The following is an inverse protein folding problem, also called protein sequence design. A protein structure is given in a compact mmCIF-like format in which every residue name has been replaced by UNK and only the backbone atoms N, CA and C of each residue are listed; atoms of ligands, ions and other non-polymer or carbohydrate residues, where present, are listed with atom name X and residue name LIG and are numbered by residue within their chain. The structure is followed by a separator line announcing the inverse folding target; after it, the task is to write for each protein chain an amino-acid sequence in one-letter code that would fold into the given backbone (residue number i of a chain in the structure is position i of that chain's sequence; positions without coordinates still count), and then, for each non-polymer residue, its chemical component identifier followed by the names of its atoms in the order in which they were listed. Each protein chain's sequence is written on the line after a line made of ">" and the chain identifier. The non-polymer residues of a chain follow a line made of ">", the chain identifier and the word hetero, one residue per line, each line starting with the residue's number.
data_IF_809342730894
#
_entry.id   IF_809342730894
#
_cell.length_a   1.000
_cell.length_b   1.000
_cell.length_c   1.000
_cell.angle_alpha   90.00
_cell.angle_beta   90.00
_cell.angle_gamma   90.00
#
_symmetry.space_group_name_H-M   'P 1'
#
loop_
_entity.id
_entity.type
_entity.pdbx_description
1 polymer ?
#
# COMPACT_ATOMS: atom_id res chain seq x y z
N UNK A 1 -4.76 25.23 10.41
CA UNK A 1 -5.51 26.66 10.61
C UNK A 1 -6.15 26.92 8.83
N UNK A 2 -5.60 26.41 7.94
CA UNK A 2 -6.77 27.24 7.11
C UNK A 2 -7.54 25.86 6.03
N UNK A 3 -7.37 24.23 6.64
CA UNK A 3 -8.42 23.75 6.69
C UNK A 3 -9.84 23.78 7.35
N UNK A 4 -9.67 24.03 8.60
CA UNK A 4 -10.84 24.64 9.35
C UNK A 4 -11.48 25.62 9.18
N UNK A 5 -10.88 26.90 8.63
CA UNK A 5 -11.18 27.83 7.87
C UNK A 5 -11.88 27.70 6.88
N UNK A 6 -11.33 26.61 5.54
CA UNK A 6 -12.17 26.59 4.40
C UNK A 6 -13.31 25.56 5.10
N UNK A 7 -13.42 24.71 5.99
CA UNK A 7 -14.99 23.69 6.10
C UNK A 7 -16.13 24.87 6.82
N UNK A 8 -15.33 25.57 7.70
CA UNK A 8 -16.66 26.59 8.34
C UNK A 8 -16.81 27.49 6.84
N UNK A 9 -16.23 28.01 6.29
CA UNK A 9 -16.89 28.93 5.19
C UNK A 9 -18.11 27.75 4.35
N UNK A 10 -17.45 27.13 3.90
CA UNK A 10 -18.41 25.79 3.48
C UNK A 10 -20.48 25.39 3.80
N UNK A 11 -19.77 25.59 5.16
CA UNK A 11 -21.56 25.35 6.02
C UNK A 11 -21.67 26.61 6.18
N UNK A 12 -21.34 28.17 5.92
CA UNK A 12 -22.31 29.31 6.09
C UNK A 12 -23.17 29.76 5.21
N UNK A 13 -24.31 30.07 5.75
CA UNK A 13 -25.51 30.64 4.96
C UNK A 13 -25.07 31.96 4.38
N UNK A 14 -24.99 31.73 2.42
CA UNK A 14 -24.62 33.56 1.97
C UNK A 14 -25.68 34.21 2.42
N UNK A 15 -25.26 35.67 2.40
CA UNK A 15 -26.22 36.62 1.86
C UNK A 15 -26.59 37.01 0.55
N UNK A 16 -28.03 37.65 0.44
CA UNK A 16 -27.99 37.99 -0.97
C UNK A 16 -26.78 38.71 -1.74
N UNK A 17 -26.04 39.59 -1.23
CA UNK A 17 -24.90 40.46 -2.18
C UNK A 17 -23.96 38.79 -1.94
N UNK A 18 -23.35 37.67 -1.15
CA UNK A 18 -22.75 37.10 -1.08
C UNK A 18 -23.04 35.91 -2.44
N UNK A 19 -24.68 35.71 -2.93
CA UNK A 19 -24.83 34.82 -3.71
C UNK A 19 -24.29 35.38 -5.31
N UNK A 20 -23.86 36.49 -5.07
CA UNK A 20 -23.78 36.84 -7.00
C UNK A 20 -21.98 36.21 -7.55
N UNK A 21 -22.74 35.74 -8.71
CA UNK A 21 -21.47 35.01 -9.15
C UNK A 21 -20.81 35.72 -9.56
N UNK A 22 -19.60 35.60 -9.19
CA UNK A 22 -18.06 36.36 -9.45
C UNK A 22 -17.56 35.13 -10.73
N UNK A 23 -17.98 36.12 -11.84
CA UNK A 23 -17.22 35.37 -12.77
C UNK A 23 -15.84 35.20 -13.17
N UNK A 24 -14.56 34.26 -13.41
CA UNK A 24 -13.58 34.37 -13.63
C UNK A 24 -12.70 34.36 -15.11
N UNK A 25 -12.57 34.99 -16.14
CA UNK A 25 -11.89 35.41 -16.88
C UNK A 25 -11.35 33.83 -17.28
N UNK A 26 -11.24 33.69 -18.78
CA UNK A 26 -10.54 32.51 -18.90
C UNK A 26 -9.39 32.37 -20.18
N UNK A 27 -8.71 33.51 -19.88
CA UNK A 27 -7.45 34.03 -20.93
C UNK A 27 -6.23 33.55 -20.72
N UNK A 28 -6.35 32.29 -19.52
CA UNK A 28 -5.05 31.68 -19.54
C UNK A 28 -5.50 30.39 -18.72
N UNK A 29 -6.76 30.29 -18.94
CA UNK A 29 -6.96 28.70 -18.38
C UNK A 29 -6.88 27.98 -19.04
N UNK A 30 -6.34 27.49 -20.38
CA UNK A 30 -5.95 26.35 -21.05
C UNK A 30 -4.41 25.93 -20.46
N UNK A 31 -3.63 27.10 -20.47
CA UNK A 31 -2.30 26.88 -19.96
C UNK A 31 -2.34 26.44 -18.19
N UNK A 32 -2.72 26.68 -17.60
CA UNK A 32 -2.93 26.28 -16.03
C UNK A 32 -3.50 24.95 -16.43
N UNK A 33 -4.48 24.57 -16.76
CA UNK A 33 -4.41 23.28 -17.04
C UNK A 33 -4.01 22.32 -17.18
N UNK A 34 -2.57 23.01 -18.11
CA UNK A 34 -2.14 21.86 -19.07
C UNK A 34 -1.03 21.56 -17.61
N UNK A 35 -0.64 22.87 -17.48
CA UNK A 35 0.14 22.43 -15.79
C UNK A 35 0.11 21.99 -15.02
N UNK A 36 -1.34 21.94 -14.82
CA UNK A 36 -1.97 20.89 -13.69
C UNK A 36 -2.09 19.58 -14.41
N UNK A 37 -2.46 19.18 -15.02
CA UNK A 37 -2.50 17.80 -15.82
C UNK A 37 -1.39 17.21 -15.40
N UNK A 38 -0.41 17.88 -15.85
CA UNK A 38 1.05 17.36 -15.88
C UNK A 38 1.37 17.30 -13.97
N UNK A 39 0.76 17.62 -13.15
CA UNK A 39 0.52 17.23 -11.66
C UNK A 39 0.25 15.64 -11.01
N UNK A 40 1.05 15.50 -9.69
CA UNK A 40 0.43 14.42 -9.11
C UNK A 40 0.44 15.73 -7.34
N UNK A 41 -0.44 15.38 -6.92
CA UNK A 41 -0.54 15.51 -5.51
C UNK A 41 -0.53 14.40 -4.50
N UNK A 42 0.24 14.42 -3.57
CA UNK A 42 1.05 13.50 -2.70
C UNK A 42 1.09 13.91 -1.40
N UNK A 43 0.97 12.74 -0.42
CA UNK A 43 0.90 13.32 1.26
C UNK A 43 1.83 11.95 1.41
N UNK A 44 2.66 12.42 2.69
CA UNK A 44 3.53 11.47 3.72
C UNK A 44 2.51 10.92 4.50
N UNK A 45 2.36 9.57 4.79
CA UNK A 45 1.41 8.98 5.86
C UNK A 45 2.21 8.81 7.15
N UNK A 46 2.28 10.31 7.90
CA UNK A 46 2.84 9.96 8.73
C UNK A 46 2.27 11.51 10.07
N UNK A 47 2.14 10.99 11.69
CA UNK A 47 1.60 11.86 11.97
C UNK A 47 2.37 13.25 12.53
N UNK A 48 3.69 12.79 12.33
CA UNK A 48 4.67 13.64 12.85
C UNK A 48 5.13 14.32 11.72
N UNK A 49 6.00 15.56 12.84
CA UNK A 49 6.91 16.66 11.36
C UNK A 49 7.79 16.15 10.75
N UNK A 50 7.75 16.42 9.60
CA UNK A 50 9.21 15.69 9.21
C UNK A 50 10.03 17.24 8.79
N UNK A 51 11.64 16.60 8.24
CA UNK A 51 12.22 17.60 7.28
C UNK A 51 11.37 17.89 5.70
N UNK A 52 10.53 19.33 5.89
CA UNK A 52 10.48 19.02 4.18
C UNK A 52 10.80 19.24 3.15
N UNK A 53 12.19 20.35 3.42
CA UNK A 53 13.30 20.61 2.46
C UNK A 53 14.26 19.51 2.24
N UNK A 54 14.32 18.48 3.41
CA UNK A 54 14.98 17.56 3.08
C UNK A 54 14.46 16.36 1.90
N UNK A 55 13.17 16.41 2.33
CA UNK A 55 12.10 15.63 1.46
C UNK A 55 11.91 15.48 0.48
N UNK A 56 12.06 17.44 0.18
CA UNK A 56 11.58 17.94 -1.25
C UNK A 56 13.37 17.55 -2.15
N UNK A 57 14.11 17.49 -1.47
CA UNK A 57 15.18 17.49 -1.99
C UNK A 57 16.00 16.11 -2.62
N UNK A 58 15.37 15.04 -1.45
CA UNK A 58 15.67 13.82 -1.79
C UNK A 58 14.92 13.05 -2.97
N UNK A 59 13.69 13.53 -3.29
CA UNK A 59 12.49 13.06 -4.24
C UNK A 59 13.31 13.89 -5.40
N UNK A 60 13.78 15.34 -5.47
CA UNK A 60 14.47 15.52 -6.88
C UNK A 60 15.68 14.89 -7.21
N UNK A 61 16.41 14.24 -6.41
CA UNK A 61 17.23 13.24 -6.66
C UNK A 61 17.45 11.81 -7.18
N UNK A 62 16.02 11.60 -6.32
CA UNK A 62 15.86 10.02 -6.71
C UNK A 62 15.45 9.61 -7.91
N UNK A 63 14.09 10.59 -7.52
CA UNK A 63 13.85 11.00 -9.44
C UNK A 63 14.03 11.68 -10.36
N UNK A 64 15.65 12.06 -10.10
CA UNK A 64 16.57 12.77 -11.58
C UNK A 64 16.17 13.29 -12.22
N UNK A 65 15.22 14.41 -11.83
CA UNK A 65 14.29 15.83 -12.26
C UNK A 65 15.04 17.10 -11.62
N UNK A 66 15.97 16.94 -10.70
CA UNK A 66 16.42 18.42 -10.65
C UNK A 66 15.61 19.52 -10.41
N UNK A 67 16.29 20.57 -11.21
CA UNK A 67 15.11 22.00 -11.00
C UNK A 67 13.79 21.93 -11.84
N UNK A 68 13.63 20.87 -12.94
CA UNK A 68 12.59 20.79 -13.40
C UNK A 68 11.28 20.61 -12.63
N UNK A 69 11.32 19.66 -11.62
CA UNK A 69 10.72 19.36 -10.60
C UNK A 69 10.27 20.56 -9.92
N UNK A 70 9.08 20.98 -9.82
CA UNK A 70 8.52 21.82 -8.95
C UNK A 70 7.59 21.50 -7.82
N UNK A 71 8.06 21.17 -6.62
CA UNK A 71 7.36 20.76 -5.65
C UNK A 71 7.00 22.07 -4.24
N UNK A 72 5.31 22.24 -4.79
CA UNK A 72 4.75 23.33 -4.28
C UNK A 72 4.40 22.68 -2.80
N UNK A 73 4.40 23.33 -1.44
CA UNK A 73 2.90 23.08 -0.62
C UNK A 73 2.12 23.67 -0.43
N UNK A 74 0.82 22.73 -0.65
CA UNK A 74 -0.42 23.20 -1.02
C UNK A 74 -1.35 23.53 0.67
N UNK A 75 -0.79 23.27 1.78
CA UNK A 75 -0.88 23.30 2.93
C UNK A 75 -1.55 21.78 3.59
N UNK A 76 -1.65 21.68 5.19
CA UNK A 76 -2.42 20.56 5.38
C UNK A 76 -1.25 19.33 5.22
N UNK A 77 -0.12 18.97 4.93
CA UNK A 77 1.00 18.36 4.56
C UNK A 77 0.87 17.54 2.87
N UNK A 78 -0.08 17.94 1.97
CA UNK A 78 0.06 18.13 0.80
C UNK A 78 0.90 18.65 0.03
N UNK A 79 1.16 17.94 -0.98
CA UNK A 79 2.46 18.61 -2.11
C UNK A 79 1.52 18.33 -3.42
N UNK A 80 2.06 19.20 -3.87
CA UNK A 80 1.77 19.19 -5.52
C UNK A 80 3.23 19.10 -6.31
N UNK A 81 3.22 18.31 -7.06
CA UNK A 81 4.47 17.74 -7.70
C UNK A 81 3.92 18.24 -9.33
N UNK A 82 5.02 19.09 -10.36
CA UNK A 82 4.78 19.68 -11.07
C UNK A 82 5.44 19.01 -11.94
N UNK A 83 5.46 18.33 -13.00
CA UNK A 83 6.47 17.77 -13.54
C UNK A 83 6.69 18.63 -15.20
N UNK A 84 7.55 18.96 -15.79
CA UNK A 84 7.77 18.71 -17.48
C UNK A 84 6.81 18.20 -18.28
N UNK A 85 7.56 17.00 -18.11
CA UNK A 85 6.79 15.77 -19.27
C UNK A 85 5.72 14.81 -18.66
N UNK A 86 4.84 14.31 -19.53
CA UNK A 86 3.83 13.67 -18.65
C UNK A 86 4.97 12.01 -18.76
N UNK A 87 5.85 11.57 -19.76
CA UNK A 87 6.64 10.80 -19.50
C UNK A 87 7.55 10.61 -17.55
N UNK A 88 7.96 11.95 -17.06
CA UNK A 88 8.14 11.72 -15.77
C UNK A 88 7.27 11.39 -14.69
N UNK A 89 6.06 12.03 -14.78
CA UNK A 89 4.89 11.50 -14.50
C UNK A 89 4.68 10.23 -14.21
N UNK A 90 4.27 9.71 -15.23
CA UNK A 90 4.31 8.43 -15.47
C UNK A 90 5.38 7.19 -14.80
N UNK A 91 6.42 8.31 -14.88
CA UNK A 91 7.52 7.04 -14.36
C UNK A 91 7.36 7.03 -12.72
N UNK A 92 6.90 8.10 -12.66
CA UNK A 92 6.93 8.63 -11.05
C UNK A 92 6.11 7.59 -10.10
N UNK A 93 4.45 7.41 -11.28
CA UNK A 93 3.62 6.40 -10.57
C UNK A 93 3.86 5.09 -10.87
N UNK A 94 4.53 4.71 -11.57
CA UNK A 94 4.89 3.50 -12.20
C UNK A 94 6.02 2.56 -11.07
N UNK A 95 7.19 3.38 -10.94
CA UNK A 95 8.26 3.42 -9.75
C UNK A 95 7.51 3.18 -8.32
N UNK A 96 6.29 3.90 -8.36
CA UNK A 96 6.08 3.62 -6.81
C UNK A 96 5.76 2.23 -5.93
N UNK A 97 5.72 2.29 -4.79
CA UNK A 97 5.93 3.37 -3.66
C UNK A 97 7.15 4.18 -3.34
N UNK A 98 6.98 5.29 -3.00
CA UNK A 98 8.50 5.90 -2.44
C UNK A 98 8.47 6.31 -1.06
N UNK A 99 9.57 6.35 -0.72
CA UNK A 99 9.07 6.65 1.15
C UNK A 99 10.06 7.61 1.68
N UNK A 100 9.95 8.41 2.99
CA UNK A 100 10.91 9.34 3.15
C UNK A 100 11.22 9.06 4.89
N UNK A 101 12.56 8.71 5.58
CA UNK A 101 12.29 8.54 6.66
C UNK A 101 11.36 7.81 6.93
N UNK A 102 11.17 6.53 6.47
CA UNK A 102 10.49 5.25 6.64
C UNK A 102 8.65 5.63 6.55
N UNK A 103 8.68 6.77 6.49
CA UNK A 103 6.69 6.98 5.93
C UNK A 103 6.80 7.11 4.64
N UNK A 104 5.83 6.02 4.36
CA UNK A 104 5.49 5.96 2.58
C UNK A 104 4.46 7.69 1.94
N UNK A 105 5.23 7.26 0.68
CA UNK A 105 4.47 9.26 0.33
C UNK A 105 3.48 8.28 -1.05
N UNK A 106 2.12 8.51 -0.21
CA UNK A 106 1.02 8.55 -0.93
C UNK A 106 1.29 9.09 -2.44
N UNK A 107 0.46 8.76 -3.86
CA UNK A 107 0.75 9.66 -5.12
C UNK A 107 -0.73 9.68 -5.82
N UNK A 108 -1.54 10.79 -6.03
CA UNK A 108 -2.92 10.86 -6.45
C UNK A 108 -2.59 12.13 -7.95
N UNK A 109 -2.91 11.26 -8.95
CA UNK A 109 -3.20 12.28 -10.56
C UNK A 109 -4.24 13.59 -9.94
N UNK A 110 -3.35 14.83 -10.72
CA UNK A 110 -4.59 15.81 -10.02
C UNK A 110 -5.59 15.37 -11.64
N UNK A 111 -6.97 15.91 -11.17
CA UNK A 111 -8.13 15.85 -12.28
C UNK A 111 -8.90 17.58 -11.99
N UNK A 112 -9.72 17.94 -12.61
CA UNK A 112 -10.00 19.10 -12.54
C UNK A 112 -11.17 19.21 -11.11
N UNK A 113 -11.16 20.55 -10.74
CA UNK A 113 -12.12 20.85 -9.35
C UNK A 113 -11.44 20.19 -8.38
N UNK A 114 -9.98 19.27 -8.59
CA UNK A 114 -9.69 19.53 -6.87
C UNK A 114 -8.87 20.39 -6.08
N UNK A 115 -9.36 20.14 -4.74
CA UNK A 115 -8.69 21.49 -3.90
C UNK A 115 -8.12 21.13 -2.65
N UNK A 116 -7.33 21.17 -1.99
CA UNK A 116 -6.88 20.83 -0.95
C UNK A 116 -7.48 19.91 -0.15
N UNK A 117 -8.36 20.22 0.01
CA UNK A 117 -9.81 19.91 0.94
C UNK A 117 -10.47 18.60 0.48
N UNK A 118 -10.76 18.56 -0.77
CA UNK A 118 -11.32 17.69 -1.82
C UNK A 118 -10.26 16.15 -1.82
N UNK A 119 -8.70 16.58 -1.56
CA UNK A 119 -7.94 15.59 -2.23
C UNK A 119 -8.10 14.13 -0.99
N UNK A 120 -8.12 12.98 -1.34
CA UNK A 120 -8.47 11.85 -0.58
C UNK A 120 -7.35 10.94 -1.29
N UNK A 121 -6.76 10.23 -0.09
CA UNK A 121 -5.99 9.03 -0.65
C UNK A 121 -6.40 7.95 0.42
N UNK A 122 -6.47 6.83 -0.58
CA UNK A 122 -7.28 5.75 -0.27
C UNK A 122 -7.09 4.30 -0.24
N UNK A 123 -5.96 4.15 -1.45
CA UNK A 123 -4.81 3.08 -1.80
C UNK A 123 -3.09 3.52 -1.83
N UNK A 124 -2.15 2.75 -1.61
CA UNK A 124 -1.14 2.42 -2.46
C UNK A 124 -0.94 1.43 -3.65
N UNK A 125 -0.22 1.54 -4.49
CA UNK A 125 0.60 0.93 -5.05
C UNK A 125 1.98 0.10 -4.55
N UNK A 126 1.57 -1.38 -4.42
CA UNK A 126 2.64 -2.14 -4.05
C UNK A 126 2.51 -3.31 -4.95
N UNK A 127 4.06 -3.56 -5.23
CA UNK A 127 4.24 -5.43 -5.39
C UNK A 127 4.28 -5.85 -4.45
N UNK A 128 3.37 -6.78 -4.75
CA UNK A 128 3.08 -8.33 -3.50
C UNK A 128 3.78 -9.70 -4.32
N UNK A 129 4.36 -10.16 -3.34
CA UNK A 129 4.97 -11.21 -3.61
C UNK A 129 4.20 -12.75 -3.15
N UNK A 130 3.66 -13.61 -4.12
CA UNK A 130 3.05 -14.27 -3.29
C UNK A 130 3.60 -15.80 -3.31
N UNK A 131 4.07 -16.46 -2.17
CA UNK A 131 4.86 -17.49 -1.94
C UNK A 131 4.08 -19.04 -1.40
N UNK A 132 4.11 -19.70 -1.90
CA UNK A 132 3.71 -21.41 -1.83
C UNK A 132 2.82 -21.34 -2.93
N UNK A 133 2.17 -20.86 -3.97
CA UNK A 133 1.31 -21.24 -5.10
C UNK A 133 2.17 -22.20 -5.66
N UNK A 134 1.15 -23.46 -5.79
CA UNK A 134 1.31 -24.74 -6.21
C UNK A 134 1.81 -24.33 -7.97
N UNK A 135 2.55 -25.38 -8.61
CA UNK A 135 2.89 -25.23 -10.04
C UNK A 135 1.74 -24.98 -10.88
N UNK A 136 0.91 -25.28 -10.71
CA UNK A 136 0.24 -25.91 -11.54
C UNK A 136 -1.32 -25.41 -11.23
N UNK A 137 -1.04 -24.19 -10.05
CA UNK A 137 -2.14 -23.22 -10.18
C UNK A 137 -1.10 -21.39 -10.87
N UNK A 138 -0.31 -21.55 -11.24
CA UNK A 138 0.65 -20.34 -11.50
C UNK A 138 0.64 -20.27 -13.30
N UNK A 139 -0.47 -18.95 -13.07
CA UNK A 139 -1.10 -18.90 -14.36
C UNK A 139 -1.78 -16.89 -14.06
N UNK A 140 -1.37 -16.29 -14.63
CA UNK A 140 -2.25 -14.34 -15.01
C UNK A 140 -3.51 -14.74 -14.21
N UNK A 141 -4.46 -15.49 -14.56
CA UNK A 141 -5.77 -15.42 -13.98
C UNK A 141 -5.45 -15.62 -12.53
N UNK A 142 -4.72 -16.93 -12.10
CA UNK A 142 -4.49 -16.90 -10.76
C UNK A 142 -4.09 -15.74 -10.13
N UNK A 143 -2.95 -15.23 -10.84
CA UNK A 143 -2.66 -13.75 -9.95
C UNK A 143 -3.26 -12.82 -10.00
N UNK A 144 -4.20 -12.66 -11.08
CA UNK A 144 -5.55 -11.23 -10.62
C UNK A 144 -6.39 -11.52 -9.78
N UNK A 145 -6.35 -12.99 -9.43
CA UNK A 145 -7.90 -13.46 -8.80
C UNK A 145 -6.91 -13.23 -7.14
N UNK A 146 -6.26 -13.83 -7.09
CA UNK A 146 -4.96 -13.89 -5.51
C UNK A 146 -4.92 -12.24 -5.33
N UNK A 147 -4.54 -11.25 -6.68
CA UNK A 147 -4.31 -9.96 -6.41
C UNK A 147 -5.65 -9.39 -5.99
N UNK A 148 -6.78 -9.47 -6.74
CA UNK A 148 -8.18 -9.05 -6.63
C UNK A 148 -8.76 -9.31 -4.58
N UNK A 149 -8.07 -10.24 -4.29
CA UNK A 149 -8.61 -10.22 -3.18
C UNK A 149 -7.74 -9.27 -1.81
N UNK A 150 -6.64 -8.73 -2.45
CA UNK A 150 -5.62 -7.64 -1.95
C UNK A 150 -6.02 -6.41 -2.31
N UNK A 151 -6.80 -6.24 -3.17
CA UNK A 151 -7.13 -5.02 -3.50
C UNK A 151 -7.09 -4.62 -5.21
N UNK A 152 -6.98 -3.25 -6.10
CA UNK A 152 -7.28 -3.54 -6.69
C UNK A 152 -5.74 -4.04 -7.64
N UNK A 153 -6.18 -4.75 -9.00
CA UNK A 153 -5.24 -5.00 -9.79
C UNK A 153 -4.43 -4.13 -10.69
N UNK A 154 -3.08 -4.00 -10.58
CA UNK A 154 -2.48 -2.95 -11.18
C UNK A 154 -1.40 -3.51 -12.80
N UNK A 155 -0.80 -4.31 -12.55
CA UNK A 155 0.04 -5.32 -12.56
C UNK A 155 0.17 -6.24 -12.64
N UNK A 156 0.44 -7.37 -13.63
CA UNK A 156 0.88 -8.92 -13.15
C UNK A 156 2.48 -9.33 -13.76
N UNK A 157 3.35 -9.43 -13.21
CA UNK A 157 4.66 -9.86 -13.65
C UNK A 157 4.49 -11.36 -14.43
N UNK A 158 4.38 -10.77 -15.15
CA UNK A 158 4.41 -12.07 -16.83
C UNK A 158 5.52 -12.75 -16.76
N UNK A 159 6.77 -11.56 -16.75
CA UNK A 159 8.52 -12.40 -16.79
C UNK A 159 8.35 -13.26 -15.88
N UNK A 160 7.79 -13.22 -14.67
CA UNK A 160 8.09 -14.38 -13.78
C UNK A 160 7.53 -15.75 -14.08
N UNK A 161 6.90 -15.80 -14.92
CA UNK A 161 6.48 -17.20 -15.46
C UNK A 161 6.97 -17.89 -16.42
N UNK A 162 8.02 -17.43 -17.12
CA UNK A 162 9.32 -18.10 -18.02
C UNK A 162 10.20 -17.87 -17.41
N UNK A 163 9.99 -17.61 -16.17
CA UNK A 163 11.55 -17.24 -15.74
C UNK A 163 11.88 -18.74 -14.67
N UNK A 164 13.67 -18.96 -14.55
CA UNK A 164 14.59 -20.31 -13.68
C UNK A 164 13.81 -19.94 -12.43
N UNK A 165 13.60 -18.95 -12.37
CA UNK A 165 13.49 -18.08 -10.45
C UNK A 165 12.12 -18.07 -10.10
N UNK A 166 11.29 -19.31 -10.19
CA UNK A 166 9.86 -19.35 -9.76
C UNK A 166 9.51 -19.96 -8.53
N UNK A 167 10.20 -19.16 -7.55
CA UNK A 167 9.94 -18.80 -6.21
C UNK A 167 8.71 -18.14 -5.91
N UNK A 168 7.94 -17.43 -6.39
CA UNK A 168 7.02 -16.78 -6.23
C UNK A 168 6.64 -15.84 -7.38
N UNK A 169 5.20 -15.57 -7.21
CA UNK A 169 4.97 -14.80 -8.68
C UNK A 169 4.98 -13.50 -7.83
N UNK A 170 4.39 -12.15 -8.97
CA UNK A 170 4.68 -10.96 -8.31
C UNK A 170 3.24 -10.16 -8.96
N UNK A 171 2.48 -9.13 -7.99
CA UNK A 171 1.26 -8.53 -8.89
C UNK A 171 1.38 -7.27 -7.68
N UNK A 172 1.70 -6.24 -8.59
CA UNK A 172 1.18 -5.06 -8.28
C UNK A 172 -0.65 -4.89 -7.90
N UNK A 173 -0.53 -4.53 -6.97
CA UNK A 173 -1.70 -4.06 -5.79
C UNK A 173 -1.87 -2.72 -5.44
N UNK A 174 -3.36 -2.23 -6.03
CA UNK A 174 -3.45 -0.50 -5.00
C UNK A 174 -4.10 -1.13 -3.75
N UNK A 175 -2.86 -1.23 -2.51
CA UNK A 175 -3.51 -1.54 -1.31
C UNK A 175 -4.31 -0.87 -0.71
N UNK A 176 -5.05 -0.87 0.11
CA UNK A 176 -5.90 -0.03 0.53
C UNK A 176 -5.50 0.63 2.03
N UNK A 177 -4.92 1.54 2.42
CA UNK A 177 -4.61 1.87 3.69
C UNK A 177 -5.52 2.14 5.14
N UNK A 178 -7.30 1.85 4.97
CA UNK A 178 -8.35 1.76 5.86
C UNK A 178 -8.12 0.30 6.24
N UNK A 179 -7.69 -0.82 5.59
CA UNK A 179 -7.07 -1.79 5.80
C UNK A 179 -6.13 -2.28 6.35
N UNK A 180 -6.02 -3.67 6.98
CA UNK A 180 -5.01 -4.28 7.70
C UNK A 180 -4.10 -4.87 5.85
N UNK A 181 -2.71 -5.15 6.06
CA UNK A 181 -1.86 -5.73 5.05
C UNK A 181 -2.37 -7.69 5.16
N UNK A 182 -3.09 -8.24 4.28
CA UNK A 182 -3.07 -9.61 4.80
C UNK A 182 -1.79 -9.85 4.77
N UNK A 183 -1.40 -11.45 5.34
CA UNK A 183 0.14 -11.79 5.56
C UNK A 183 -0.30 -13.45 5.26
N UNK A 184 -1.50 -13.73 4.56
CA UNK A 184 -1.27 -14.93 3.94
C UNK A 184 -2.87 -15.25 3.73
N UNK A 185 -3.23 -15.70 2.60
CA UNK A 185 -4.44 -16.11 1.85
C UNK A 185 -4.34 -17.27 1.83
N UNK A 186 -5.96 -18.04 1.60
CA UNK A 186 -6.23 -19.72 0.91
C UNK A 186 -6.58 -19.40 -0.07
N UNK A 187 -6.19 -19.74 -1.25
CA UNK A 187 -6.55 -19.92 -2.23
C UNK A 187 -7.06 -21.58 -2.55
N UNK A 188 -8.09 -21.34 -3.48
CA UNK A 188 -8.73 -23.12 -3.65
C UNK A 188 -8.27 -23.22 -5.43
N UNK A 189 -7.73 -24.19 -5.96
CA UNK A 189 -7.79 -24.99 -7.25
C UNK A 189 -9.27 -25.03 -7.90
N UNK A 190 -9.58 -25.00 -9.19
CA UNK A 190 -11.02 -25.29 -9.88
C UNK A 190 -11.72 -26.89 -9.00
N UNK A 191 -10.56 -27.97 -8.58
CA UNK A 191 -11.06 -29.14 -7.95
C UNK A 191 -11.59 -28.82 -6.75
N UNK A 192 -11.43 -27.86 -6.13
CA UNK A 192 -12.16 -27.46 -4.73
C UNK A 192 -10.63 -27.69 -3.70
N UNK A 193 -9.73 -27.66 -4.04
CA UNK A 193 -8.58 -28.33 -3.22
C UNK A 193 -8.05 -26.88 -2.86
N UNK A 194 -7.77 -26.59 -1.14
CA UNK A 194 -7.37 -25.04 -0.65
C UNK A 194 -5.67 -25.24 -0.32
N UNK A 195 -5.00 -24.36 -0.44
CA UNK A 195 -3.76 -24.28 -0.32
C UNK A 195 -3.04 -22.75 0.11
N UNK A 196 -2.75 -22.78 1.13
CA UNK A 196 -2.73 -21.65 1.93
C UNK A 196 -1.20 -21.06 1.27
N UNK A 197 -1.38 -19.54 1.04
CA UNK A 197 -0.16 -18.99 0.25
C UNK A 197 0.25 -17.65 1.41
N UNK A 198 1.30 -17.34 1.37
CA UNK A 198 1.72 -16.46 2.05
C UNK A 198 2.09 -14.85 1.30
N UNK A 199 2.15 -14.19 1.65
CA UNK A 199 2.22 -12.84 1.07
C UNK A 199 3.67 -11.95 2.08
N UNK A 200 4.25 -10.86 0.69
CA UNK A 200 5.53 -10.33 0.99
C UNK A 200 5.48 -8.70 0.20
N UNK A 201 5.51 -7.64 0.90
CA UNK A 201 5.05 -6.27 0.49
C UNK A 201 6.85 -5.79 -0.23
N UNK A 202 7.11 -5.55 -1.05
CA UNK A 202 8.20 -4.90 -1.56
C UNK A 202 8.11 -3.12 -1.31
N UNK A 203 9.27 -3.14 -1.07
CA UNK A 203 9.34 -1.83 -0.30
C UNK A 203 8.19 -0.94 0.72
N UNK A 204 7.83 -2.15 1.15
CA UNK A 204 7.02 -1.81 2.60
C UNK A 204 7.99 -0.88 3.41
N UNK A 205 7.21 -0.09 3.70
CA UNK A 205 7.47 0.91 5.10
C UNK A 205 6.60 1.51 5.93
N UNK A 206 6.73 2.08 7.14
CA UNK A 206 5.71 3.04 8.15
C UNK A 206 4.39 2.24 7.84
N UNK A 207 4.02 0.61 8.49
CA UNK A 207 2.85 0.29 8.67
C UNK A 207 3.21 -0.09 10.61
N UNK A 208 1.64 -0.24 10.94
CA UNK A 208 1.92 -0.78 12.20
C UNK A 208 1.87 -2.30 12.61
N UNK A 209 2.74 -2.39 13.30
CA UNK A 209 2.81 -4.32 14.03
C UNK A 209 1.78 -5.08 14.28
N UNK A 210 1.02 -3.40 15.16
CA UNK A 210 -0.41 -3.92 16.14
C UNK A 210 -1.07 -4.31 15.46
N UNK A 211 -2.08 -3.59 14.54
CA UNK A 211 -3.21 -3.58 13.57
C UNK A 211 -2.77 -3.64 12.39
N UNK A 212 -1.46 -3.65 11.54
CA UNK A 212 -1.31 -4.38 10.11
C UNK A 212 -1.37 -3.36 9.24
N UNK A 213 -2.00 -1.87 9.57
CA UNK A 213 -2.27 -0.76 8.29
C UNK A 213 -0.77 -0.26 8.75
N UNK A 214 -1.20 0.59 6.66
CA UNK A 214 0.02 1.38 6.50
C UNK A 214 -0.59 3.36 6.93
N UNK A 215 0.14 3.98 7.70
CA UNK A 215 -0.76 4.97 7.99
C UNK A 215 0.47 5.42 9.82
N UNK A 216 0.90 4.47 10.41
CA UNK A 216 1.29 4.93 11.63
C UNK A 216 1.96 3.74 11.95
N UNK A 217 2.77 3.60 13.07
CA UNK A 217 3.65 3.17 13.60
C UNK A 217 2.46 2.14 14.77
N UNK A 218 2.99 0.68 15.54
CA UNK A 218 2.64 0.81 16.83
C UNK A 218 2.10 1.44 18.00
N UNK A 219 3.22 2.34 18.00
CA UNK A 219 3.36 3.54 19.32
C UNK A 219 1.92 4.23 19.30
N UNK A 220 1.85 4.44 18.07
CA UNK A 220 0.98 5.49 17.70
C UNK A 220 -0.58 4.83 17.64
N UNK A 221 -0.71 3.65 17.91
CA UNK A 221 -2.01 2.22 17.32
C UNK A 221 -2.76 2.97 18.49
N UNK A 222 -3.67 3.35 18.12
CA UNK A 222 -5.26 3.48 19.04
C UNK A 222 -6.38 2.03 18.63
N UNK A 223 -5.47 1.31 17.92
CA UNK A 223 -6.70 -0.07 17.92
C UNK A 223 -6.26 -0.72 19.37
N UNK A 224 -7.15 -1.80 19.89
CA UNK A 224 -6.96 -2.21 21.39
C UNK A 224 -6.05 -3.51 20.76
N UNK A 225 -5.24 -3.48 22.03
CA UNK A 225 -4.44 -4.90 22.07
C UNK A 225 -4.85 -5.97 22.59
N UNK A 226 -4.93 -7.06 22.26
CA UNK A 226 -5.68 -8.70 22.55
C UNK A 226 -4.39 -8.71 23.44
N UNK A 227 -4.81 -8.80 24.95
CA UNK A 227 -3.94 -8.71 26.32
C UNK A 227 -3.81 -10.58 26.38
N UNK A 228 -4.40 -11.32 25.23
CA UNK A 228 -3.72 -12.81 25.35
C UNK A 228 -3.07 -12.82 24.56
N UNK A 229 -2.91 -11.74 23.78
CA UNK A 229 -1.15 -12.47 22.66
C UNK A 229 -0.24 -11.70 22.59
N UNK A 230 0.70 -12.79 23.11
CA UNK A 230 1.72 -12.83 22.91
C UNK A 230 2.56 -11.95 21.99
N UNK A 231 3.16 -10.92 21.95
CA UNK A 231 3.93 -10.47 20.38
C UNK A 231 2.90 -9.58 19.69
N UNK A 232 3.39 -8.89 18.62
CA UNK A 232 2.56 -8.43 17.35
C UNK A 232 2.33 -9.83 16.03
N UNK A 233 1.15 -8.72 15.76
CA UNK A 233 0.56 -9.74 14.74
C UNK A 233 1.05 -9.65 13.75
N UNK A 234 1.59 -8.38 13.17
CA UNK A 234 2.93 -7.98 11.72
C UNK A 234 4.20 -7.67 12.70
N UNK A 235 5.13 -7.69 11.57
CA UNK A 235 6.42 -7.19 11.75
C UNK A 235 7.36 -7.61 10.27
N UNK A 236 8.71 -7.37 10.42
CA UNK A 236 9.40 -6.84 9.46
C UNK A 236 9.53 -8.39 8.68
N UNK A 237 8.78 -9.24 8.72
CA UNK A 237 8.74 -10.48 8.03
C UNK A 237 7.80 -10.45 6.79
N UNK A 238 7.20 -9.16 6.93
CA UNK A 238 6.24 -9.32 5.78
C UNK A 238 6.88 -8.05 4.82
N UNK A 239 7.97 -7.62 4.54
CA UNK A 239 8.73 -6.83 3.52
C UNK A 239 9.62 -8.12 2.76
N UNK A 240 9.78 -8.39 1.50
CA UNK A 240 10.87 -8.60 0.79
C UNK A 240 12.07 -8.25 0.99
N UNK A 241 13.13 -9.07 1.69
CA UNK A 241 14.26 -9.46 1.74
C UNK A 241 14.67 -9.47 3.10
N UNK A 242 14.01 -9.78 4.01
CA UNK A 242 13.51 -9.79 5.51
C UNK A 242 14.43 -11.67 5.45
N UNK A 243 15.02 -11.76 6.49
CA UNK A 243 16.04 -12.82 6.68
C UNK A 243 15.16 -13.10 7.97
N UNK A 244 14.95 -14.41 8.71
CA UNK A 244 14.78 -15.06 9.73
C UNK A 244 16.15 -15.17 10.53
N UNK A 245 16.17 -14.65 11.56
CA UNK A 245 17.38 -14.77 12.40
C UNK A 245 17.76 -16.65 12.22
N UNK A 246 18.63 -17.02 11.94
CA UNK A 246 19.21 -18.86 12.34
C UNK A 246 18.76 -19.50 13.82
N UNK A 247 17.95 -20.23 13.69
CA UNK A 247 17.05 -20.45 14.54
C UNK A 247 18.76 -21.19 15.68
N UNK A 248 19.27 -19.92 17.04
CA UNK A 248 19.94 -21.01 17.72
C UNK A 248 19.24 -22.24 18.14
N UNK A 249 20.06 -23.64 18.12
CA UNK A 249 18.80 -24.80 18.61
C UNK A 249 19.45 -24.46 20.40
N UNK A 250 19.33 -23.09 21.11
CA UNK A 250 19.28 -23.12 22.71
C UNK A 250 18.28 -22.50 22.64
N UNK A 251 17.11 -21.55 22.05
CA UNK A 251 16.26 -20.74 22.58
C UNK A 251 14.81 -21.37 22.03
N UNK A 252 13.86 -21.70 23.14
CA UNK A 252 13.12 -22.53 23.25
C UNK A 252 12.00 -20.88 22.98
N UNK A 253 11.28 -21.25 22.04
CA UNK A 253 10.13 -20.18 21.97
C UNK A 253 10.45 -18.37 21.16
N UNK A 254 9.84 -19.07 20.18
CA UNK A 254 9.17 -17.63 19.11
C UNK A 254 8.96 -18.48 18.41
N UNK A 255 7.94 -19.19 18.06
CA UNK A 255 6.68 -19.38 16.76
C UNK A 255 6.19 -18.18 16.40
N UNK A 256 5.79 -18.37 15.50
CA UNK A 256 4.46 -16.86 15.27
C UNK A 256 3.75 -17.48 15.44
N UNK A 257 2.22 -16.95 16.03
CA UNK A 257 1.43 -17.61 16.80
C UNK A 257 0.37 -18.63 15.38
N UNK A 258 0.62 -19.74 15.48
CA UNK A 258 0.10 -20.48 14.34
C UNK A 258 -0.84 -21.44 15.35
N UNK A 259 -2.07 -21.48 15.76
CA UNK A 259 -2.74 -22.71 15.83
C UNK A 259 -3.56 -22.97 14.74
N UNK A 260 -3.14 -23.92 14.52
CA UNK A 260 -4.33 -25.14 13.60
C UNK A 260 -5.68 -25.02 14.65
N UNK A 261 -6.39 -24.69 13.71
CA UNK A 261 -8.07 -24.93 14.43
C UNK A 261 -8.61 -25.88 13.53
N UNK A 262 -8.96 -26.83 14.36
CA UNK A 262 -9.73 -28.30 14.41
C UNK A 262 -9.19 -29.14 13.17
N UNK A 263 -8.59 -30.56 13.33
CA UNK A 263 -8.68 -31.68 12.57
C UNK A 263 -9.04 -32.49 13.38
N UNK A 264 -10.49 -33.05 13.27
CA UNK A 264 -11.33 -33.62 13.97
C UNK A 264 -10.85 -34.98 13.43
N UNK A 265 -10.52 -35.89 14.29
CA UNK A 265 -9.69 -36.69 14.12
C UNK A 265 -10.53 -38.31 13.48
N UNK A 266 -9.99 -38.56 12.37
CA UNK A 266 -10.87 -39.96 11.96
C UNK A 266 -9.74 -41.20 12.53
N UNK A 267 -11.29 -41.83 13.11
CA UNK A 267 -10.90 -42.95 14.38
C UNK A 267 -10.05 -44.40 13.01
N UNK A 268 -9.20 -45.04 13.45
CA UNK A 268 -8.27 -45.98 12.77
C UNK A 268 -9.25 -47.18 11.93
N UNK A 269 -9.43 -47.48 11.19
CA UNK A 269 -9.51 -48.80 11.18
C UNK A 269 -8.31 -50.13 11.22
N UNK A 270 -8.52 -51.21 12.08
CA UNK A 270 -7.70 -51.94 12.48
C UNK A 270 -7.38 -52.82 11.09
N UNK A 271 -6.66 -53.34 11.02
CA UNK A 271 -6.47 -54.45 10.20
C UNK A 271 -6.49 -56.00 10.78
N UNK A 272 -6.53 -56.81 9.84
CA UNK A 272 -7.18 -58.15 10.88
C UNK A 272 -5.78 -59.09 10.73
N UNK A 273 -5.22 -59.40 11.81
CA UNK A 273 -3.86 -60.39 11.90
C UNK A 273 -4.48 -61.47 10.85
N UNK A 274 -3.63 -61.48 10.04
CA UNK A 274 -3.53 -63.32 9.26
C UNK A 274 -2.81 -64.24 10.50
N UNK A 275 -3.40 -64.83 11.02
CA UNK A 275 -2.82 -66.52 11.56
C UNK A 275 -2.08 -67.25 10.84
N UNK A 276 -1.33 -68.17 10.72
CA UNK A 276 -0.78 -69.50 10.40
C UNK A 276 -0.32 -69.71 8.62
#
# INVERSE_FOLDING_TARGET
>A
MDTDFIERIQNISLTEEEEVVIKVGGTHREKILEECSLSLLGRFLTARSYNQGAAKSLLRSVWKMGPDLKIVDVGGGLLQFKFALESQLKWVIHNSPWSFENHPLVLRRWERGMTASTVTFTSIPMWVQVWGLPFDLISEEACRDIGGGLGKVVEIDTKAFSSEQARFVRVRVEIPLDKPLRRSGVVANPEGDKVRVGFKYERLVGFCYQCGKISHEAKECSCPRDQNQRGYLYGEWLKVGFKWPARNSDSREEQPPYRDAGGEGIHGVRSPSRTT
#
